data_IF_464646818796
#
_entry.id   IF_464646818796
#
_cell.length_a   1.000
_cell.length_b   1.000
_cell.length_c   1.000
_cell.angle_alpha   90.00
_cell.angle_beta   90.00
_cell.angle_gamma   90.00
#
_symmetry.space_group_name_H-M   'P 1'
#
loop_
_entity.id
_entity.type
_entity.pdbx_description
1 polymer ?
#
# COMPACT_ATOMS: atom_id res chain seq x y z
N UNK A 1 70.72 40.08 6.36
CA UNK A 1 69.46 39.52 6.20
C UNK A 1 68.90 38.41 6.97
N UNK A 2 67.96 38.27 7.46
CA UNK A 2 66.82 39.61 7.69
C UNK A 2 65.94 39.27 9.26
N UNK A 3 66.52 40.45 9.81
CA UNK A 3 64.91 40.68 10.67
C UNK A 3 64.55 41.78 10.95
N UNK A 4 63.45 41.27 10.40
CA UNK A 4 61.64 42.97 9.91
C UNK A 4 61.38 43.32 11.96
N UNK A 5 61.60 44.26 11.82
CA UNK A 5 60.88 45.27 12.92
C UNK A 5 59.43 45.15 13.02
N UNK A 6 59.30 45.17 14.78
CA UNK A 6 58.18 45.42 15.22
C UNK A 6 57.36 46.65 14.92
N UNK A 7 56.03 47.35 14.58
CA UNK A 7 55.46 47.93 15.00
C UNK A 7 54.04 48.43 14.30
N UNK A 8 53.08 48.51 14.52
CA UNK A 8 51.85 49.26 15.57
C UNK A 8 50.42 49.05 15.20
N UNK A 9 49.70 48.29 15.69
CA UNK A 9 48.29 49.18 16.07
C UNK A 9 47.50 49.37 14.70
N UNK A 10 45.89 49.26 15.39
CA UNK A 10 44.59 49.86 15.01
C UNK A 10 43.91 49.66 14.13
N UNK A 11 42.95 48.42 14.13
CA UNK A 11 41.53 48.63 13.57
C UNK A 11 40.46 47.89 14.29
N UNK A 12 39.38 48.97 14.77
CA UNK A 12 38.12 48.71 15.03
C UNK A 12 37.75 47.24 15.75
N UNK A 13 37.31 46.63 16.57
CA UNK A 13 36.29 45.79 16.74
C UNK A 13 34.97 46.57 16.75
N UNK A 14 34.32 46.01 15.42
CA UNK A 14 32.39 46.48 15.53
C UNK A 14 31.64 45.10 15.38
N UNK A 15 31.02 45.11 17.04
CA UNK A 15 30.52 43.81 17.20
C UNK A 15 28.69 44.49 16.36
N UNK A 16 28.80 44.02 15.53
CA UNK A 16 27.42 44.02 14.51
C UNK A 16 26.61 42.27 14.79
N UNK A 17 25.40 42.48 15.95
CA UNK A 17 24.75 41.80 16.60
C UNK A 17 23.69 41.90 15.18
N UNK A 18 24.41 40.43 13.99
CA UNK A 18 23.23 39.47 13.16
C UNK A 18 22.09 39.12 14.49
N UNK A 19 20.70 39.83 14.25
CA UNK A 19 19.49 39.08 14.69
C UNK A 19 19.17 37.76 13.12
N UNK A 20 19.81 36.56 13.41
CA UNK A 20 19.27 35.49 12.62
C UNK A 20 17.52 35.50 12.99
N UNK A 21 16.77 36.19 12.13
CA UNK A 21 15.36 35.60 11.91
C UNK A 21 15.39 34.29 11.36
N UNK A 22 15.00 33.04 11.55
CA UNK A 22 14.72 32.37 11.75
C UNK A 22 13.40 32.46 10.63
N UNK A 23 13.40 32.27 9.21
CA UNK A 23 12.72 32.56 8.32
C UNK A 23 11.85 30.98 8.36
N UNK A 24 10.93 30.89 9.45
CA UNK A 24 9.97 28.96 9.33
C UNK A 24 9.25 29.20 7.85
N UNK A 25 10.19 29.18 6.78
CA UNK A 25 9.22 29.03 5.52
C UNK A 25 8.61 27.60 5.42
N UNK A 26 7.48 27.68 5.58
CA UNK A 26 6.24 26.27 5.93
C UNK A 26 7.02 25.43 4.24
N UNK A 27 7.44 24.66 5.07
CA UNK A 27 7.62 22.94 4.17
C UNK A 27 6.58 22.85 3.88
N UNK A 28 6.50 22.86 2.46
CA UNK A 28 5.11 22.19 2.05
C UNK A 28 5.75 20.49 1.72
N UNK A 29 5.08 19.21 3.15
CA UNK A 29 5.27 18.08 2.30
C UNK A 29 5.15 17.99 1.24
N UNK A 30 5.96 17.87 0.38
CA UNK A 30 5.68 17.65 -1.04
C UNK A 30 6.44 16.15 -1.21
N UNK A 31 4.91 15.53 -0.67
CA UNK A 31 5.11 13.77 -0.93
C UNK A 31 6.25 13.66 -1.90
N UNK A 32 7.59 12.94 -1.78
CA UNK A 32 8.30 12.55 -2.83
C UNK A 32 7.51 11.16 -4.23
N UNK A 33 7.78 11.90 -5.20
CA UNK A 33 7.13 10.86 -6.00
C UNK A 33 7.57 9.71 -6.45
N UNK A 34 6.57 8.35 -6.21
CA UNK A 34 7.02 7.33 -6.33
C UNK A 34 7.84 6.97 -7.40
N UNK A 35 9.54 6.10 -6.86
CA UNK A 35 10.78 6.19 -7.92
C UNK A 35 10.45 5.66 -9.48
N UNK A 36 8.83 4.89 -9.98
CA UNK A 36 8.83 4.44 -11.03
C UNK A 36 8.17 5.46 -12.15
N UNK A 37 7.28 6.97 -11.30
CA UNK A 37 6.75 7.79 -11.93
C UNK A 37 8.05 8.77 -13.21
N UNK A 38 7.24 9.24 -14.39
CA UNK A 38 8.51 9.74 -14.75
C UNK A 38 7.29 11.40 -15.28
N UNK A 39 8.02 12.15 -15.66
CA UNK A 39 7.27 13.61 -16.43
C UNK A 39 6.75 12.71 -17.68
N UNK A 40 5.79 13.11 -18.16
CA UNK A 40 5.13 12.72 -19.23
C UNK A 40 5.82 13.14 -20.47
N UNK A 41 6.34 14.15 -20.64
CA UNK A 41 7.18 14.45 -21.61
C UNK A 41 8.27 13.45 -21.94
N UNK A 42 8.88 12.90 -21.30
CA UNK A 42 10.12 11.84 -20.66
C UNK A 42 9.68 10.52 -21.32
N UNK A 43 8.49 10.27 -21.38
CA UNK A 43 7.57 8.67 -21.21
C UNK A 43 7.26 8.62 -23.00
N UNK A 44 8.00 7.69 -23.60
CA UNK A 44 7.84 7.02 -24.63
C UNK A 44 6.37 5.81 -24.39
N UNK A 45 5.29 5.97 -25.10
CA UNK A 45 4.58 5.88 -25.13
C UNK A 45 3.82 4.61 -26.45
N UNK A 46 3.68 3.68 -26.59
CA UNK A 46 3.50 2.71 -27.65
C UNK A 46 2.35 2.44 -27.57
N UNK A 47 2.04 2.18 -28.93
CA UNK A 47 0.44 1.78 -29.12
C UNK A 47 -0.24 3.20 -30.14
N UNK A 48 -1.15 2.46 -30.99
CA UNK A 48 -2.15 3.36 -31.02
C UNK A 48 -3.92 3.92 -30.74
N UNK A 49 -4.06 4.74 -30.83
CA UNK A 49 -5.66 4.92 -29.97
C UNK A 49 -5.57 6.14 -29.00
N UNK A 50 -7.08 5.38 -28.57
CA UNK A 50 -7.49 6.20 -27.26
C UNK A 50 -6.89 5.13 -26.29
N UNK A 51 -6.57 5.57 -25.16
CA UNK A 51 -6.06 4.97 -23.68
C UNK A 51 -4.56 4.50 -24.01
N UNK A 52 -3.97 4.67 -24.81
CA UNK A 52 -2.19 4.00 -25.36
C UNK A 52 -1.46 4.89 -23.56
N UNK A 53 -1.82 5.13 -22.95
CA UNK A 53 -1.12 5.80 -21.71
C UNK A 53 -1.58 5.37 -20.26
N UNK A 54 -2.48 4.07 -20.62
CA UNK A 54 -2.93 3.12 -19.74
C UNK A 54 -2.34 1.67 -20.30
N UNK A 55 -1.93 1.21 -19.25
CA UNK A 55 -1.26 -0.64 -19.33
C UNK A 55 -2.33 -1.68 -20.46
N UNK A 56 -1.98 -2.24 -21.02
CA UNK A 56 -3.45 -2.75 -21.90
C UNK A 56 -3.77 -4.07 -20.83
N UNK A 57 -3.20 -4.55 -20.02
CA UNK A 57 -3.51 -5.86 -18.79
C UNK A 57 -4.58 -5.16 -17.69
N UNK A 58 -3.38 -4.15 -16.74
CA UNK A 58 -4.04 -3.61 -15.87
C UNK A 58 -4.88 -2.20 -15.67
N UNK A 59 -4.73 -2.04 -16.92
CA UNK A 59 -5.46 -0.18 -16.95
C UNK A 59 -4.72 1.18 -16.35
N UNK A 60 -3.46 0.79 -15.45
CA UNK A 60 -2.77 1.27 -14.62
C UNK A 60 -1.66 2.37 -15.36
N UNK A 61 -1.67 3.87 -15.27
CA UNK A 61 -0.91 4.88 -15.84
C UNK A 61 0.32 4.73 -16.21
N UNK A 62 0.57 4.73 -17.94
CA UNK A 62 2.30 4.24 -18.02
C UNK A 62 3.24 4.93 -17.69
N UNK A 63 2.97 6.19 -17.36
CA UNK A 63 3.42 7.23 -17.15
C UNK A 63 4.02 7.50 -15.79
N UNK A 64 3.27 7.15 -14.71
CA UNK A 64 3.06 6.78 -12.94
C UNK A 64 4.23 5.34 -13.05
N UNK A 65 4.14 4.74 -13.94
CA UNK A 65 5.09 3.84 -13.66
C UNK A 65 6.07 3.36 -14.68
N UNK A 66 6.79 4.13 -15.25
CA UNK A 66 7.18 3.87 -16.54
C UNK A 66 8.33 2.81 -16.34
N UNK A 67 9.39 3.25 -15.11
CA UNK A 67 10.42 2.24 -15.18
C UNK A 67 10.43 1.30 -15.02
N UNK A 68 9.27 0.34 -14.67
CA UNK A 68 8.97 -0.98 -14.87
C UNK A 68 8.25 -1.38 -16.51
N UNK A 69 8.28 -0.57 -17.20
CA UNK A 69 7.17 -0.79 -18.16
C UNK A 69 7.78 -1.93 -19.39
N UNK A 70 6.95 -2.75 -20.12
CA UNK A 70 7.64 -3.50 -20.95
C UNK A 70 6.64 -3.29 -22.44
N UNK A 71 7.30 -3.76 -23.54
CA UNK A 71 6.37 -3.58 -24.58
C UNK A 71 6.59 -4.38 -25.45
N UNK A 72 5.42 -5.26 -25.72
CA UNK A 72 5.71 -6.27 -26.72
C UNK A 72 4.12 -6.76 -27.61
N UNK A 73 4.54 -7.06 -29.11
CA UNK A 73 3.33 -6.59 -30.07
C UNK A 73 2.62 -5.82 -29.95
N UNK A 74 3.37 -4.22 -30.05
CA UNK A 74 2.61 -2.77 -30.01
C UNK A 74 2.03 -2.57 -28.72
N UNK A 75 1.46 -3.31 -27.85
CA UNK A 75 1.20 -3.19 -26.10
C UNK A 75 2.29 -3.01 -25.52
N UNK A 76 2.01 -1.94 -24.25
CA UNK A 76 2.66 -1.46 -23.55
C UNK A 76 2.00 -1.71 -22.59
N UNK A 77 2.81 -2.45 -21.25
CA UNK A 77 2.68 -2.76 -20.01
C UNK A 77 3.27 -2.06 -18.79
N UNK A 78 2.44 -1.93 -17.95
CA UNK A 78 2.96 -1.47 -16.41
C UNK A 78 4.20 -2.08 -15.97
N UNK A 79 4.81 -3.68 -15.85
CA UNK A 79 5.44 -4.47 -15.18
C UNK A 79 5.47 -5.56 -15.58
N UNK A 80 7.07 -6.14 -15.74
CA UNK A 80 7.17 -7.51 -15.79
C UNK A 80 5.62 -8.64 -15.39
N UNK A 81 5.28 -8.61 -14.29
CA UNK A 81 4.20 -9.08 -14.12
C UNK A 81 3.06 -9.20 -15.15
N UNK A 82 2.49 -8.33 -15.65
CA UNK A 82 1.99 -7.60 -16.65
C UNK A 82 2.21 -8.12 -18.10
N UNK A 83 3.17 -8.41 -18.36
CA UNK A 83 4.14 -8.61 -19.32
C UNK A 83 3.96 -10.49 -19.14
N UNK A 84 4.10 -11.05 -18.45
CA UNK A 84 3.96 -12.30 -18.02
C UNK A 84 2.43 -12.73 -18.21
N UNK A 85 1.52 -12.30 -17.83
CA UNK A 85 -0.32 -12.31 -17.96
C UNK A 85 -0.07 -12.16 -19.65
N UNK A 86 0.17 -11.35 -20.22
CA UNK A 86 0.05 -10.99 -21.55
C UNK A 86 0.80 -11.99 -22.67
N UNK A 87 1.71 -12.42 -21.96
CA UNK A 87 2.17 -13.68 -22.72
C UNK A 87 1.79 -15.06 -22.21
N UNK A 88 1.28 -15.07 -20.79
CA UNK A 88 0.25 -16.74 -20.75
C UNK A 88 1.76 -17.39 -20.60
N UNK A 89 2.63 -16.98 -19.76
CA UNK A 89 4.11 -17.45 -19.41
C UNK A 89 4.83 -17.92 -20.32
N UNK A 90 4.85 -17.46 -21.83
CA UNK A 90 5.32 -18.05 -23.03
C UNK A 90 6.77 -16.44 -22.95
N UNK A 91 7.91 -17.18 -22.48
CA UNK A 91 9.17 -15.99 -22.97
C UNK A 91 8.70 -15.27 -23.92
N UNK A 92 8.84 -13.43 -24.24
CA UNK A 92 8.36 -12.95 -25.41
C UNK A 92 9.96 -12.81 -26.14
N UNK A 93 10.82 -13.09 -27.09
CA UNK A 93 12.10 -13.03 -27.17
C UNK A 93 11.77 -11.53 -28.11
N UNK A 94 11.16 -10.90 -28.33
CA UNK A 94 11.45 -9.89 -29.11
C UNK A 94 10.87 -8.72 -28.71
N UNK A 95 10.22 -8.26 -27.29
CA UNK A 95 9.66 -7.87 -25.91
C UNK A 95 11.16 -6.74 -26.01
N UNK A 96 10.53 -5.28 -25.62
CA UNK A 96 11.77 -4.78 -25.20
C UNK A 96 11.29 -4.08 -23.39
N UNK A 97 11.86 -3.12 -22.77
CA UNK A 97 11.49 -3.11 -21.51
C UNK A 97 12.71 -1.41 -21.63
N UNK A 98 11.46 -0.42 -21.07
CA UNK A 98 11.89 0.98 -20.19
C UNK A 98 13.32 0.44 -19.37
N UNK A 99 14.19 1.15 -19.60
CA UNK A 99 15.65 1.83 -18.89
C UNK A 99 15.21 2.25 -17.63
N UNK A 100 15.57 1.70 -16.47
CA UNK A 100 15.37 2.46 -15.02
C UNK A 100 15.85 3.85 -15.38
N UNK A 101 17.10 4.02 -15.54
CA UNK A 101 18.20 5.04 -15.32
C UNK A 101 17.31 5.94 -16.48
N UNK A 102 17.68 5.89 -18.08
CA UNK A 102 17.90 6.72 -19.39
C UNK A 102 16.72 6.12 -20.04
N UNK A 103 15.68 5.94 -19.12
CA UNK A 103 14.19 6.26 -19.74
C UNK A 103 14.54 5.06 -21.03
N UNK A 104 14.62 4.94 -22.12
CA UNK A 104 14.92 4.50 -23.37
C UNK A 104 13.95 3.15 -23.30
N UNK A 105 13.71 2.40 -24.43
CA UNK A 105 12.94 1.24 -24.55
C UNK A 105 14.21 0.62 -25.32
N UNK A 106 14.59 -0.84 -24.37
CA UNK A 106 15.70 -1.51 -24.87
C UNK A 106 15.35 -2.85 -25.02
N UNK A 107 16.05 -3.75 -25.73
CA UNK A 107 15.69 -5.20 -26.27
C UNK A 107 16.20 -6.00 -24.69
N UNK A 108 15.04 -6.50 -24.47
CA UNK A 108 14.67 -7.57 -22.97
C UNK A 108 16.07 -8.38 -22.87
N UNK A 109 16.69 -9.09 -23.83
CA UNK A 109 17.38 -9.97 -23.89
C UNK A 109 19.25 -9.59 -23.72
N UNK A 110 19.28 -7.78 -23.90
CA UNK A 110 20.17 -6.88 -23.80
C UNK A 110 20.12 -6.65 -22.50
N UNK A 111 19.21 -6.81 -21.40
CA UNK A 111 19.14 -5.54 -20.20
C UNK A 111 19.37 -6.53 -19.18
N UNK A 112 19.87 -5.75 -18.00
CA UNK A 112 20.40 -6.48 -16.78
C UNK A 112 19.55 -6.02 -15.89
N UNK A 113 18.51 -7.26 -15.14
CA UNK A 113 17.71 -6.88 -14.43
C UNK A 113 17.71 -6.87 -12.97
N UNK A 114 17.77 -6.08 -12.01
CA UNK A 114 17.47 -6.28 -10.54
C UNK A 114 16.72 -6.84 -9.83
N UNK A 115 16.66 -8.26 -9.68
CA UNK A 115 15.24 -8.49 -8.61
C UNK A 115 15.07 -8.41 -7.58
N UNK A 116 14.13 -7.90 -6.66
CA UNK A 116 14.80 -8.29 -5.33
C UNK A 116 14.84 -7.02 -4.34
N UNK A 117 14.86 -5.92 -5.05
CA UNK A 117 15.64 -4.93 -4.00
C UNK A 117 14.32 -4.50 -3.43
N UNK A 118 15.09 -3.53 -2.37
CA UNK A 118 14.03 -2.48 -1.13
C UNK A 118 13.17 -1.69 -2.22
N UNK A 119 13.23 -0.97 -3.36
CA UNK A 119 12.17 0.08 -4.05
C UNK A 119 11.60 -1.27 -4.62
N UNK A 120 9.92 -1.14 -4.21
CA UNK A 120 8.56 -0.91 -4.87
C UNK A 120 8.64 -1.85 -6.33
N UNK A 121 8.51 -2.71 -6.40
CA UNK A 121 7.72 -2.98 -7.47
C UNK A 121 6.54 -2.51 -8.61
N UNK A 122 5.89 -2.95 -9.43
CA UNK A 122 4.67 -2.18 -9.74
C UNK A 122 3.95 -3.97 -9.71
N UNK A 123 3.20 -3.74 -9.27
CA UNK A 123 1.89 -5.19 -9.82
C UNK A 123 3.03 -6.68 -9.27
N UNK A 124 4.02 -6.53 -7.89
CA UNK A 124 4.64 -7.75 -7.45
C UNK A 124 5.60 -7.25 -6.15
N UNK A 125 5.70 -8.29 -5.29
CA UNK A 125 6.23 -8.46 -4.12
C UNK A 125 7.81 -8.27 -4.23
N UNK A 126 7.99 -8.72 -5.38
CA UNK A 126 9.32 -9.02 -5.56
C UNK A 126 9.64 -7.74 -7.17
N UNK A 127 10.80 -6.62 -6.24
CA UNK A 127 11.06 -5.72 -7.54
C UNK A 127 11.58 -6.06 -8.71
N UNK A 128 11.31 -5.48 -9.79
CA UNK A 128 11.74 -6.01 -11.23
C UNK A 128 12.42 -4.87 -12.14
N UNK A 129 13.92 -4.61 -11.97
CA UNK A 129 14.16 -3.32 -12.53
C UNK A 129 15.18 -3.44 -13.85
N UNK A 130 14.61 -2.93 -14.56
CA UNK A 130 15.80 -3.08 -16.18
C UNK A 130 16.93 -2.37 -16.07
N UNK A 131 17.97 -2.16 -16.60
CA UNK A 131 18.70 -1.40 -17.01
C UNK A 131 19.83 -1.75 -18.34
N UNK A 132 20.12 -0.96 -18.77
CA UNK A 132 21.11 -0.92 -20.66
C UNK A 132 22.38 -1.45 -19.87
N UNK A 133 23.21 -1.15 -19.28
CA UNK A 133 24.38 -1.26 -18.70
C UNK A 133 24.59 -2.55 -17.73
N UNK A 134 25.67 -3.23 -17.51
CA UNK A 134 25.44 -3.87 -15.83
C UNK A 134 26.31 -2.82 -15.10
N UNK A 135 26.72 -1.73 -15.46
CA UNK A 135 27.36 -0.63 -14.22
C UNK A 135 25.93 0.09 -13.71
N UNK A 136 25.08 0.66 -14.56
CA UNK A 136 24.04 0.80 -13.84
C UNK A 136 22.89 0.27 -13.42
N UNK A 137 22.80 -1.13 -13.36
CA UNK A 137 22.51 -2.46 -12.54
C UNK A 137 23.27 -2.17 -11.45
N UNK A 138 24.59 -2.66 -11.18
CA UNK A 138 25.49 -2.88 -10.48
C UNK A 138 25.31 -1.36 -8.63
N UNK A 139 25.54 -0.31 -9.30
CA UNK A 139 25.17 1.10 -8.78
C UNK A 139 23.90 0.89 -8.37
N UNK A 140 22.33 0.77 -9.16
CA UNK A 140 21.03 0.50 -8.01
C UNK A 140 21.10 -0.28 -7.18
N UNK A 141 21.58 -1.78 -7.47
CA UNK A 141 22.06 -3.32 -6.70
C UNK A 141 22.46 -2.80 -5.17
N UNK A 142 24.27 -1.69 -5.29
CA UNK A 142 24.83 -1.64 -4.22
C UNK A 142 23.97 -0.07 -3.47
N UNK A 143 23.32 0.60 -3.86
CA UNK A 143 22.18 1.42 -3.36
C UNK A 143 20.45 0.72 -2.87
N UNK A 144 20.45 -0.57 -3.48
CA UNK A 144 18.95 -1.07 -3.13
C UNK A 144 19.05 -2.48 -2.65
N UNK A 145 20.07 -3.18 -2.88
CA UNK A 145 19.72 -4.65 -2.97
C UNK A 145 19.67 -5.20 -4.21
N UNK A 146 19.13 -6.77 -4.08
CA UNK A 146 18.39 -7.26 -5.34
C UNK A 146 19.91 -8.31 -5.90
N UNK A 147 19.45 -8.78 -6.34
CA UNK A 147 19.91 -9.71 -7.65
C UNK A 147 19.88 -9.30 -9.01
N UNK A 148 21.65 -9.03 -9.35
CA UNK A 148 20.92 -8.85 -11.07
C UNK A 148 21.37 -10.05 -11.98
N UNK A 149 20.31 -10.36 -12.73
CA UNK A 149 20.07 -11.61 -13.78
C UNK A 149 19.43 -11.15 -15.28
N UNK A 150 19.83 -11.94 -15.94
CA UNK A 150 19.32 -12.14 -17.35
C UNK A 150 17.32 -11.71 -17.44
N UNK A 151 16.74 -11.21 -18.08
CA UNK A 151 15.63 -11.69 -18.64
C UNK A 151 15.02 -12.99 -18.95
N UNK A 152 15.50 -13.81 -19.42
CA UNK A 152 14.95 -15.46 -18.95
C UNK A 152 14.54 -15.54 -17.37
N UNK A 153 15.84 -15.03 -16.50
CA UNK A 153 15.78 -15.86 -14.81
C UNK A 153 14.64 -14.80 -14.78
N UNK A 154 14.56 -13.27 -14.99
CA UNK A 154 13.76 -12.69 -13.95
C UNK A 154 12.28 -12.83 -14.61
N UNK A 155 12.23 -13.19 -15.89
CA UNK A 155 10.74 -13.71 -16.00
C UNK A 155 10.36 -14.98 -15.70
N UNK A 156 11.20 -15.57 -15.46
CA UNK A 156 11.21 -17.06 -14.42
C UNK A 156 10.41 -16.68 -13.18
N UNK A 157 11.38 -15.82 -12.73
CA UNK A 157 10.95 -15.21 -11.07
C UNK A 157 9.50 -14.66 -11.05
N UNK A 158 9.42 -13.91 -12.18
CA UNK A 158 7.98 -13.47 -12.32
C UNK A 158 6.79 -14.30 -12.38
N UNK A 159 7.18 -15.33 -12.91
CA UNK A 159 6.44 -16.36 -13.02
C UNK A 159 5.69 -17.37 -11.63
N UNK A 160 6.75 -17.41 -10.67
CA UNK A 160 7.12 -17.93 -9.71
C UNK A 160 6.51 -17.15 -8.53
N UNK A 161 6.34 -15.69 -8.74
CA UNK A 161 5.69 -14.78 -8.12
C UNK A 161 3.98 -14.53 -8.60
N UNK A 162 3.95 -14.71 -9.72
CA UNK A 162 2.79 -14.42 -10.22
C UNK A 162 1.50 -14.88 -9.40
N UNK A 163 1.59 -16.31 -8.84
CA UNK A 163 -0.04 -16.81 -8.39
C UNK A 163 -0.04 -15.99 -6.72
N UNK A 164 0.86 -15.45 -6.17
CA UNK A 164 0.96 -14.63 -4.93
C UNK A 164 0.94 -12.87 -5.06
N UNK A 165 1.41 -13.03 -6.08
CA UNK A 165 0.84 -11.26 -6.55
C UNK A 165 -0.27 -11.16 -6.74
N UNK A 166 -0.75 -12.36 -7.93
CA UNK A 166 -2.25 -12.14 -7.90
C UNK A 166 -3.16 -11.91 -6.52
N UNK A 167 -2.86 -13.23 -5.64
CA UNK A 167 -3.57 -13.22 -4.49
C UNK A 167 -3.32 -11.60 -3.92
N UNK A 168 -2.09 -11.27 -3.53
CA UNK A 168 -2.02 -9.63 -2.76
C UNK A 168 -2.69 -8.49 -3.94
N UNK A 169 -2.78 -8.44 -4.87
CA UNK A 169 -3.70 -8.02 -5.63
C UNK A 169 -5.03 -7.62 -5.66
N UNK A 170 -5.27 -9.16 -6.06
CA UNK A 170 -7.38 -9.59 -5.58
C UNK A 170 -7.62 -9.29 -4.27
N UNK A 171 -6.43 -9.14 -3.10
CA UNK A 171 -6.97 -9.09 -1.84
C UNK A 171 -7.13 -7.10 -1.52
N UNK A 172 -6.42 -6.86 -2.37
CA UNK A 172 -6.18 -5.23 -2.34
C UNK A 172 -7.03 -4.67 -2.65
N UNK A 173 -7.68 -5.42 -3.90
CA UNK A 173 -8.38 -4.60 -4.93
C UNK A 173 -10.48 -4.80 -3.91
N UNK A 174 -10.25 -6.00 -3.39
CA UNK A 174 -11.35 -6.60 -2.70
C UNK A 174 -11.38 -5.28 -1.48
N UNK A 175 -10.36 -5.15 -0.88
CA UNK A 175 -10.33 -4.22 0.47
C UNK A 175 -10.34 -3.12 0.05
N UNK A 176 -11.45 -2.34 -0.66
CA UNK A 176 -11.81 -1.22 -0.95
C UNK A 176 -11.37 -0.57 -2.38
N UNK A 177 -10.76 -1.28 -2.89
CA UNK A 177 -10.71 -0.62 -4.38
C UNK A 177 -11.50 -0.75 -5.48
N UNK A 178 -12.15 -1.78 -5.05
CA UNK A 178 -13.85 -1.99 -5.69
C UNK A 178 -14.70 -1.18 -5.17
N UNK A 179 -14.80 -1.03 -3.96
CA UNK A 179 -15.85 -0.03 -3.04
C UNK A 179 -16.03 0.83 -4.22
N UNK A 180 -15.09 1.82 -3.23
CA UNK A 180 -14.18 3.29 -3.84
C UNK A 180 -14.40 3.33 -5.61
N UNK A 181 -14.20 2.39 -6.41
CA UNK A 181 -14.64 2.79 -7.63
C UNK A 181 -16.00 2.38 -7.92
N UNK A 182 -16.78 1.77 -7.55
CA UNK A 182 -18.24 1.63 -7.43
C UNK A 182 -18.76 3.43 -7.12
N UNK A 183 -18.84 3.79 -5.91
CA UNK A 183 -19.01 5.01 -4.94
C UNK A 183 -18.30 5.95 -6.49
N UNK A 184 -17.25 6.10 -6.53
CA UNK A 184 -16.82 7.25 -7.65
C UNK A 184 -17.41 7.10 -8.79
N UNK A 185 -17.94 5.91 -9.27
CA UNK A 185 -18.30 5.49 -11.11
C UNK A 185 -20.02 5.69 -10.53
N UNK A 186 -20.81 5.81 -10.02
CA UNK A 186 -22.07 5.90 -9.95
C UNK A 186 -22.41 7.16 -9.84
N UNK A 187 -21.52 7.62 -8.97
CA UNK A 187 -21.78 9.32 -8.20
C UNK A 187 -21.59 10.34 -9.84
N UNK A 188 -20.31 10.05 -10.87
CA UNK A 188 -19.29 11.14 -11.63
C UNK A 188 -19.63 10.32 -13.16
N UNK A 189 -19.35 9.18 -13.25
CA UNK A 189 -19.63 9.09 -14.61
C UNK A 189 -21.20 8.69 -15.47
N UNK A 190 -21.40 8.32 -16.73
CA UNK A 190 -22.41 7.96 -17.10
C UNK A 190 -22.43 6.30 -17.31
N UNK A 191 -23.92 5.96 -17.68
CA UNK A 191 -23.44 4.10 -17.49
C UNK A 191 -22.96 3.35 -19.00
N UNK A 192 -22.12 2.87 -18.86
CA UNK A 192 -21.08 1.91 -19.54
C UNK A 192 -21.20 0.64 -19.15
N UNK A 193 -20.89 -0.36 -20.20
CA UNK A 193 -21.05 -1.57 -20.65
C UNK A 193 -19.82 -2.07 -20.87
N UNK A 194 -19.10 -2.78 -19.62
CA UNK A 194 -17.51 -3.08 -19.96
C UNK A 194 -17.29 -3.95 -21.14
N UNK A 195 -18.67 -5.06 -21.46
CA UNK A 195 -17.90 -5.91 -22.83
C UNK A 195 -18.02 -5.37 -23.82
N UNK A 196 -18.48 -3.96 -24.23
CA UNK A 196 -18.18 -3.14 -25.52
C UNK A 196 -16.64 -2.73 -25.56
N UNK A 197 -15.36 -3.24 -24.83
CA UNK A 197 -13.89 -2.78 -24.99
C UNK A 197 -12.92 -4.03 -24.19
N UNK A 198 -12.23 -4.33 -25.64
CA UNK A 198 -11.18 -5.83 -25.79
C UNK A 198 -10.41 -5.20 -24.28
N UNK A 199 -10.02 -4.08 -24.13
CA UNK A 199 -8.99 -3.94 -22.92
C UNK A 199 -9.12 -3.52 -22.24
N UNK A 200 -9.26 -3.12 -20.82
CA UNK A 200 -9.43 -2.40 -19.65
C UNK A 200 -8.64 -0.75 -20.18
N UNK A 201 -7.92 -1.01 -21.24
CA UNK A 201 -7.05 0.59 -21.03
C UNK A 201 -8.28 1.24 -22.16
N UNK A 202 -8.93 0.55 -22.91
CA UNK A 202 -10.28 0.72 -23.41
C UNK A 202 -11.18 1.20 -22.76
N UNK A 203 -11.56 0.51 -22.31
CA UNK A 203 -12.73 1.40 -21.15
C UNK A 203 -12.29 2.11 -20.23
N UNK A 204 -11.19 1.99 -19.40
CA UNK A 204 -10.94 3.01 -18.98
C UNK A 204 -10.35 4.90 -19.83
N UNK A 205 -10.33 4.38 -20.70
CA UNK A 205 -10.20 5.73 -22.11
C UNK A 205 -11.55 6.36 -22.20
N UNK A 206 -12.45 5.48 -21.90
CA UNK A 206 -13.66 5.67 -22.34
C UNK A 206 -14.43 6.15 -20.85
N UNK A 207 -14.11 5.88 -19.60
CA UNK A 207 -14.85 6.48 -18.70
C UNK A 207 -14.01 7.33 -18.71
N UNK A 208 -12.72 7.86 -19.08
CA UNK A 208 -12.16 9.45 -18.91
C UNK A 208 -13.17 10.45 -19.39
N UNK A 209 -13.85 10.14 -20.43
CA UNK A 209 -14.67 10.98 -21.17
C UNK A 209 -16.14 11.14 -20.39
N UNK A 210 -16.40 9.83 -20.64
CA UNK A 210 -18.25 10.06 -19.46
C UNK A 210 -18.11 10.77 -18.45
N UNK A 211 -16.30 10.55 -17.45
CA UNK A 211 -16.91 10.74 -16.27
C UNK A 211 -16.21 12.66 -15.99
N UNK A 212 -15.64 12.49 -17.16
CA UNK A 212 -15.00 14.62 -17.59
C UNK A 212 -16.28 14.89 -17.73
N UNK A 213 -17.54 14.53 -18.86
CA UNK A 213 -18.64 15.04 -19.16
C UNK A 213 -19.34 15.27 -18.22
N UNK A 214 -19.25 15.01 -16.72
CA UNK A 214 -19.72 15.27 -15.36
C UNK A 214 -18.70 16.39 -14.35
N UNK A 215 -17.61 16.83 -15.10
CA UNK A 215 -16.58 17.49 -14.08
C UNK A 215 -16.16 16.75 -13.38
N UNK A 216 -16.18 15.52 -13.50
CA UNK A 216 -14.95 15.07 -12.41
C UNK A 216 -13.39 15.03 -12.67
N UNK A 217 -13.43 15.11 -13.49
CA UNK A 217 -11.86 15.52 -13.68
C UNK A 217 -11.26 16.79 -12.85
N UNK A 218 -11.82 17.39 -11.82
CA UNK A 218 -11.38 18.03 -10.77
C UNK A 218 -11.22 17.84 -9.60
N UNK A 219 -11.31 16.58 -9.60
CA UNK A 219 -11.35 15.66 -8.49
C UNK A 219 -9.50 15.57 -8.03
N UNK A 220 -9.11 15.20 -6.94
CA UNK A 220 -7.43 14.90 -7.03
C UNK A 220 -7.53 13.74 -6.72
N UNK A 221 -6.08 13.43 -7.26
CA UNK A 221 -5.66 12.26 -7.54
C UNK A 221 -6.69 11.49 -9.04
N UNK A 222 -7.31 11.97 -9.74
CA UNK A 222 -8.70 11.41 -11.08
C UNK A 222 -7.89 10.50 -11.40
N UNK A 223 -6.83 9.69 -11.47
CA UNK A 223 -6.41 8.94 -12.78
C UNK A 223 -6.57 7.47 -11.63
N UNK A 224 -6.20 7.79 -10.17
CA UNK A 224 -6.63 6.71 -9.13
C UNK A 224 -8.01 6.67 -9.17
N UNK A 225 -9.22 7.27 -9.18
CA UNK A 225 -10.14 7.42 -9.08
C UNK A 225 -10.80 6.74 -10.43
N UNK A 226 -10.61 6.65 -11.72
CA UNK A 226 -10.81 6.05 -12.73
C UNK A 226 -9.95 4.82 -13.27
N UNK A 227 -9.07 4.55 -12.35
CA UNK A 227 -8.57 3.28 -12.25
C UNK A 227 -9.52 2.53 -11.32
N UNK A 228 -9.76 3.10 -10.11
CA UNK A 228 -10.50 2.01 -9.48
C UNK A 228 -12.29 1.83 -10.12
N UNK A 229 -12.48 2.58 -10.49
CA UNK A 229 -13.85 2.41 -11.46
C UNK A 229 -13.20 1.86 -12.93
N UNK A 230 -12.54 1.54 -13.54
CA UNK A 230 -12.27 0.89 -14.23
C UNK A 230 -12.22 -0.87 -14.03
N UNK A 231 -11.29 -1.27 -12.69
CA UNK A 231 -11.48 -2.13 -12.05
C UNK A 231 -12.49 -2.76 -11.39
N UNK A 232 -13.35 -1.78 -10.89
CA UNK A 232 -14.74 -2.10 -10.66
C UNK A 232 -15.36 -2.70 -11.92
N UNK A 233 -15.46 -2.29 -13.07
CA UNK A 233 -16.51 -2.84 -14.06
C UNK A 233 -15.75 -3.63 -14.45
N UNK A 234 -14.42 -3.76 -14.48
CA UNK A 234 -13.87 -5.04 -15.27
C UNK A 234 -13.42 -6.37 -14.68
N UNK A 235 -13.36 -6.29 -13.59
CA UNK A 235 -12.85 -7.72 -12.88
C UNK A 235 -14.63 -8.09 -11.44
N UNK A 236 -15.37 -6.60 -11.60
CA UNK A 236 -16.35 -7.41 -10.88
C UNK A 236 -16.83 -8.79 -11.74
N UNK A 237 -17.22 -10.24 -10.28
CA UNK A 237 -17.18 -11.66 -11.22
C UNK A 237 -18.32 -12.12 -12.28
N UNK A 238 -18.20 -11.36 -13.17
CA UNK A 238 -19.58 -11.15 -14.25
C UNK A 238 -20.57 -10.00 -13.51
N UNK A 239 -21.35 -9.37 -14.23
CA UNK A 239 -22.54 -8.42 -14.08
C UNK A 239 -23.16 -9.32 -12.27
N UNK A 240 -22.90 -8.80 -11.58
CA UNK A 240 -23.59 -8.99 -10.53
C UNK A 240 -25.65 -9.77 -10.82
N UNK A 241 -25.18 -10.82 -10.79
CA UNK A 241 -26.64 -11.59 -11.34
C UNK A 241 -27.23 -11.59 -10.57
N UNK A 242 -28.29 -11.20 -10.71
CA UNK A 242 -29.96 -11.18 -10.21
C UNK A 242 -29.97 -11.13 -8.77
N UNK A 243 -30.44 -9.61 -8.55
CA UNK A 243 -31.78 -9.85 -7.35
C UNK A 243 -30.77 -10.44 -6.00
N UNK A 244 -29.97 -10.50 -5.44
CA UNK A 244 -29.26 -9.49 -3.99
C UNK A 244 -29.79 -8.93 -3.11
N UNK A 245 -31.01 -8.86 -2.69
CA UNK A 245 -30.92 -7.54 -1.60
C UNK A 245 -30.00 -6.86 -1.24
N UNK A 246 -29.83 -5.91 -1.41
CA UNK A 246 -28.94 -4.66 -0.19
C UNK A 246 -28.09 -5.17 0.80
N UNK A 247 -27.10 -6.19 0.64
CA UNK A 247 -25.89 -5.84 1.06
C UNK A 247 -25.11 -4.83 1.06
N UNK A 248 -25.50 -3.32 1.99
CA UNK A 248 -24.88 -2.06 2.04
C UNK A 248 -23.38 -3.11 2.85
N UNK A 249 -22.26 -3.36 1.82
CA UNK A 249 -20.76 -3.41 2.27
C UNK A 249 -20.66 -2.27 3.16
N UNK A 250 -21.13 -2.62 4.85
CA UNK A 250 -21.04 -1.74 5.84
C UNK A 250 -19.24 -1.35 6.04
N UNK A 251 -18.95 -0.62 5.91
CA UNK A 251 -17.96 0.01 6.83
C UNK A 251 -17.43 -0.60 8.31
N UNK A 252 -16.41 -1.60 8.09
CA UNK A 252 -16.13 -2.29 8.83
C UNK A 252 -16.07 -1.76 10.26
N UNK A 253 -17.40 -2.14 10.87
CA UNK A 253 -17.64 -2.01 12.64
C UNK A 253 -16.40 -1.29 12.86
N UNK A 254 -16.28 -0.01 13.38
CA UNK A 254 -15.00 0.52 14.31
C UNK A 254 -15.72 0.31 16.07
N UNK A 255 -14.63 0.08 16.92
CA UNK A 255 -14.66 0.35 18.18
C UNK A 255 -14.49 2.19 18.42
N UNK A 256 -15.70 2.72 18.46
CA UNK A 256 -15.74 3.64 18.64
C UNK A 256 -15.94 4.03 20.44
N UNK A 257 -14.93 4.89 20.95
CA UNK A 257 -14.57 5.68 22.30
C UNK A 257 -15.09 6.81 22.81
N UNK A 258 -16.14 7.07 23.31
CA UNK A 258 -16.65 8.08 23.70
C UNK A 258 -15.76 9.27 24.43
N UNK A 259 -15.32 10.17 24.38
CA UNK A 259 -14.12 11.32 24.28
C UNK A 259 -14.54 11.71 26.22
N UNK A 260 -13.29 11.35 26.94
CA UNK A 260 -13.08 11.49 28.36
C UNK A 260 -13.64 9.93 28.86
N UNK A 261 -13.49 8.98 28.06
CA UNK A 261 -14.31 7.50 28.37
C UNK A 261 -12.24 6.95 29.45
N UNK A 262 -13.13 6.21 30.28
CA UNK A 262 -11.70 5.88 31.12
C UNK A 262 -12.11 4.09 30.99
N UNK A 263 -10.94 3.48 31.30
CA UNK A 263 -10.69 2.11 31.10
C UNK A 263 -11.26 1.37 32.84
N UNK A 264 -12.42 0.24 32.27
CA UNK A 264 -13.03 0.12 33.70
C UNK A 264 -12.43 -0.42 34.82
N UNK A 265 -10.88 -0.75 33.85
CA UNK A 265 -9.98 -1.44 35.24
C UNK A 265 -8.73 -0.75 35.96
N UNK A 266 -7.97 -0.28 35.18
CA UNK A 266 -6.65 0.83 35.11
C UNK A 266 -7.46 2.36 35.39
N UNK A 267 -8.44 2.99 35.33
CA UNK A 267 -9.12 3.87 35.08
C UNK A 267 -8.12 5.07 34.21
N UNK A 268 -7.51 4.28 33.60
CA UNK A 268 -6.64 5.60 31.82
C UNK A 268 -7.49 6.17 31.40
N UNK A 269 -7.34 6.98 30.31
CA UNK A 269 -8.06 7.90 29.44
C UNK A 269 -8.18 6.34 27.99
N UNK A 270 -9.14 5.89 27.79
CA UNK A 270 -9.44 5.16 26.14
C UNK A 270 -9.27 6.12 25.20
N UNK A 271 -8.08 5.67 24.57
CA UNK A 271 -8.23 6.50 22.81
C UNK A 271 -9.14 4.98 21.75
N UNK A 272 -9.51 6.05 20.87
CA UNK A 272 -9.78 5.65 19.28
C UNK A 272 -8.40 5.04 18.87
N UNK A 273 -7.83 3.37 19.33
CA UNK A 273 -6.51 3.07 19.19
C UNK A 273 -6.79 1.58 18.42
N UNK A 274 -5.78 1.01 18.07
CA UNK A 274 -5.88 -0.17 17.98
C UNK A 274 -5.77 -0.95 19.15
N UNK A 275 -5.70 -0.66 20.63
CA UNK A 275 -5.57 -1.12 21.61
C UNK A 275 -7.24 -1.19 22.57
N UNK A 276 -7.50 0.26 21.42
CA UNK A 276 -9.33 -0.19 22.53
C UNK A 276 -10.09 -1.83 22.32
N UNK A 277 -10.54 -1.70 23.40
CA UNK A 277 -11.60 -2.63 23.86
C UNK A 277 -13.16 -2.26 24.09
N UNK A 278 -13.75 -2.96 24.19
CA UNK A 278 -15.04 -2.79 24.64
C UNK A 278 -16.14 -3.98 25.19
N UNK A 279 -16.38 -4.11 26.41
CA UNK A 279 -17.48 -5.30 26.82
C UNK A 279 -18.87 -4.62 27.09
N UNK A 280 -20.07 -5.53 26.57
CA UNK A 280 -21.25 -4.40 26.45
C UNK A 280 -21.86 -6.32 27.70
N UNK A 281 -22.51 -5.12 28.41
CA UNK A 281 -23.07 -6.03 29.87
C UNK A 281 -24.17 -4.92 30.66
N UNK A 282 -25.17 -6.22 30.72
CA UNK A 282 -26.01 -5.41 31.44
C UNK A 282 -26.45 -4.06 31.18
N UNK A 283 -26.91 -3.55 30.04
CA UNK A 283 -26.98 -2.16 29.41
C UNK A 283 -25.98 -1.15 29.56
N UNK A 284 -24.93 -1.52 29.75
CA UNK A 284 -23.58 -0.78 29.84
C UNK A 284 -22.52 -0.80 29.03
N UNK A 285 -21.69 -0.18 28.08
CA UNK A 285 -20.55 -0.38 27.27
C UNK A 285 -19.27 -0.20 28.23
N UNK A 286 -18.47 -1.10 28.64
CA UNK A 286 -17.37 -1.11 29.37
C UNK A 286 -16.08 -0.87 28.53
N UNK A 287 -15.45 0.67 28.35
CA UNK A 287 -13.86 0.34 27.50
C UNK A 287 -13.06 0.04 27.97
N UNK A 288 -12.15 -0.45 27.74
CA UNK A 288 -10.58 -0.95 28.28
C UNK A 288 -9.55 -0.03 27.59
N UNK A 289 -7.91 0.24 27.37
CA UNK A 289 -7.37 0.47 26.91
C UNK A 289 -6.35 -0.33 26.63
N UNK A 290 -6.57 -1.91 26.77
CA UNK A 290 -5.97 -3.26 26.09
C UNK A 290 -6.64 -4.35 26.37
N UNK A 291 -6.11 -5.38 25.85
CA UNK A 291 -6.58 -6.86 25.82
C UNK A 291 -6.22 -7.50 27.39
N UNK A 292 -5.12 -6.84 27.80
CA UNK A 292 -5.27 -7.60 29.60
C UNK A 292 -6.37 -6.74 29.80
N UNK A 293 -6.40 -6.04 30.16
CA UNK A 293 -7.59 -5.32 31.29
C UNK A 293 -8.85 -5.58 30.78
N UNK A 294 -9.40 -5.87 29.42
CA UNK A 294 -10.36 -6.22 29.21
C UNK A 294 -10.36 -7.98 29.32
N UNK A 295 -9.75 -8.67 30.01
CA UNK A 295 -9.79 -10.16 29.89
C UNK A 295 -10.03 -10.24 31.02
N UNK A 296 -8.73 -9.36 32.12
CA UNK A 296 -8.83 -9.33 33.70
C UNK A 296 -10.78 -9.00 34.27
N UNK A 297 -11.34 -8.26 33.40
CA UNK A 297 -12.79 -7.92 33.88
C UNK A 297 -13.60 -9.05 33.05
N UNK A 298 -13.05 -9.26 32.20
CA UNK A 298 -13.93 -10.77 31.48
C UNK A 298 -14.18 -11.80 31.97
N UNK A 299 -12.85 -12.39 32.69
CA UNK A 299 -13.33 -13.56 33.24
C UNK A 299 -13.30 -13.53 34.63
N UNK A 300 -13.47 -12.60 35.20
CA UNK A 300 -13.38 -11.96 36.81
C UNK A 300 -15.26 -12.13 36.76
N UNK A 301 -16.21 -12.16 35.87
CA UNK A 301 -17.41 -11.91 35.84
C UNK A 301 -17.98 -12.62 34.31
N UNK A 302 -18.73 -13.96 35.16
CA UNK A 302 -19.03 -14.75 34.36
C UNK A 302 -20.34 -14.38 33.54
N UNK A 303 -21.01 -13.34 33.97
CA UNK A 303 -22.37 -12.93 33.01
C UNK A 303 -21.83 -11.89 31.62
N UNK A 304 -20.30 -11.91 31.54
CA UNK A 304 -19.78 -11.23 30.00
C UNK A 304 -19.61 -12.21 29.01
N UNK A 305 -20.37 -11.66 28.19
CA UNK A 305 -20.40 -12.32 26.97
C UNK A 305 -20.17 -11.46 25.49
N UNK A 306 -20.41 -10.33 25.43
CA UNK A 306 -20.03 -9.70 24.79
C UNK A 306 -18.85 -9.08 24.59
N UNK A 307 -17.57 -9.60 23.94
CA UNK A 307 -16.43 -9.11 24.20
C UNK A 307 -16.18 -8.34 22.74
N UNK A 308 -15.17 -7.54 22.53
CA UNK A 308 -14.73 -6.98 20.86
C UNK A 308 -13.70 -6.09 20.95
N UNK A 309 -12.76 -6.41 20.07
CA UNK A 309 -11.38 -5.94 19.71
C UNK A 309 -11.46 -5.25 18.75
N UNK A 310 -10.29 -4.59 19.08
CA UNK A 310 -10.12 -3.85 17.77
C UNK A 310 -9.31 -4.67 16.81
N UNK A 311 -8.79 -4.90 15.02
CA UNK A 311 -8.07 -5.46 14.40
C UNK A 311 -6.66 -4.53 14.38
N UNK A 312 -5.45 -5.43 14.74
CA UNK A 312 -4.18 -4.25 14.79
C UNK A 312 -4.20 -3.44 13.83
N UNK A 313 -4.23 -3.88 12.61
CA UNK A 313 -3.86 -3.32 11.21
C UNK A 313 -5.14 -2.40 11.00
N UNK A 314 -6.24 -2.50 11.13
CA UNK A 314 -7.32 -2.37 9.93
C UNK A 314 -8.79 -1.72 11.39
N UNK A 315 -8.24 -1.96 12.58
CA UNK A 315 -9.25 -0.83 13.43
C UNK A 315 -10.87 -1.85 13.23
N UNK A 316 -10.93 -2.64 12.45
CA UNK A 316 -12.06 -3.55 12.52
C UNK A 316 -12.66 -4.12 13.95
N UNK A 317 -13.43 -3.70 14.38
CA UNK A 317 -14.17 -4.57 15.84
C UNK A 317 -14.53 -5.84 15.18
N UNK A 318 -13.68 -6.75 15.54
CA UNK A 318 -13.89 -8.09 15.88
C UNK A 318 -14.68 -9.14 17.15
N UNK A 319 -15.40 -10.26 16.71
CA UNK A 319 -15.82 -10.62 18.23
C UNK A 319 -14.76 -11.10 19.28
N UNK A 320 -14.16 -10.74 19.96
CA UNK A 320 -12.93 -11.21 21.15
C UNK A 320 -13.01 -12.49 20.85
N UNK A 321 -13.93 -13.67 20.75
CA UNK A 321 -13.32 -14.95 20.70
C UNK A 321 -13.33 -15.46 19.68
N UNK A 322 -13.44 -14.62 18.08
CA UNK A 322 -12.90 -15.15 17.13
C UNK A 322 -12.02 -14.63 16.39
N UNK A 323 -10.95 -13.97 17.09
CA UNK A 323 -9.84 -13.63 17.05
C UNK A 323 -8.70 -14.06 17.21
N UNK A 324 -7.23 -13.52 16.58
CA UNK A 324 -6.06 -14.37 17.12
C UNK A 324 -5.36 -13.40 17.83
N UNK A 325 -4.67 -13.77 18.81
CA UNK A 325 -3.35 -13.00 19.16
C UNK A 325 -2.45 -13.06 19.61
N UNK A 326 -1.57 -12.06 19.17
CA UNK A 326 -0.19 -12.63 19.38
C UNK A 326 0.53 -12.18 20.94
N UNK A 327 1.23 -12.82 21.43
CA UNK A 327 1.68 -12.74 23.35
C UNK A 327 3.08 -12.55 22.83
N UNK A 328 3.97 -11.97 24.10
CA UNK A 328 5.23 -11.58 24.28
C UNK A 328 5.70 -10.62 23.07
N UNK A 329 5.24 -10.21 22.40
CA UNK A 329 6.20 -8.96 20.81
C UNK A 329 6.80 -8.24 21.32
N UNK A 330 8.11 -7.51 20.80
CA UNK A 330 8.52 -6.22 21.21
C UNK A 330 7.70 -5.02 20.94
N UNK A 331 6.22 -5.53 20.66
CA UNK A 331 5.28 -4.40 20.32
C UNK A 331 4.30 -4.11 21.64
N UNK A 332 4.67 -3.18 22.50
CA UNK A 332 3.59 -2.80 23.51
C UNK A 332 2.21 -2.09 22.99
N UNK A 333 1.33 -2.04 24.04
CA UNK A 333 0.34 -1.52 24.03
C UNK A 333 0.32 0.10 25.56
N UNK A 334 -0.62 0.29 25.50
CA UNK A 334 -0.35 1.74 26.52
C UNK A 334 0.29 1.08 27.65
N UNK A 335 -0.23 0.21 28.21
CA UNK A 335 -0.27 -0.71 29.93
C UNK A 335 1.64 -1.75 29.61
N UNK A 336 2.32 -1.89 28.13
CA UNK A 336 3.46 -2.32 27.78
C UNK A 336 2.96 -3.91 27.22
N UNK A 337 3.13 -4.77 27.70
CA UNK A 337 3.32 -6.02 26.85
C UNK A 337 1.98 -6.33 26.56
N UNK A 338 1.46 -6.81 25.21
CA UNK A 338 0.06 -7.24 25.03
C UNK A 338 -0.61 -7.87 24.23
N UNK A 339 -1.65 -8.44 24.58
CA UNK A 339 -2.13 -9.32 23.74
C UNK A 339 -2.76 -8.47 22.08
N UNK A 340 -2.11 -9.20 21.11
CA UNK A 340 -1.99 -7.98 20.08
C UNK A 340 -3.61 -8.96 19.29
N UNK A 341 -4.54 -8.27 18.87
CA UNK A 341 -5.65 -8.56 18.42
C UNK A 341 -5.64 -9.10 16.75
N UNK A 342 -5.61 -10.11 15.74
CA UNK A 342 -6.05 -10.17 14.42
C UNK A 342 -7.37 -10.80 14.64
N UNK A 343 -8.17 -10.63 13.27
CA UNK A 343 -9.20 -11.38 12.34
C UNK A 343 -8.29 -12.69 11.78
N UNK A 344 -7.16 -12.36 10.83
CA UNK A 344 -6.86 -13.67 9.96
C UNK A 344 -5.57 -13.96 11.12
N UNK A 345 -5.75 -15.42 11.08
CA UNK A 345 -4.32 -16.25 11.62
C UNK A 345 -2.81 -16.06 11.18
N UNK A 346 -2.84 -16.06 9.77
CA UNK A 346 -1.73 -15.97 8.78
C UNK A 346 -0.95 -14.20 9.25
N UNK A 347 -2.50 -13.28 9.43
CA UNK A 347 -1.83 -12.10 9.93
C UNK A 347 -1.06 -11.75 11.33
N UNK A 348 -1.65 -12.56 12.22
CA UNK A 348 -1.10 -12.93 13.71
C UNK A 348 -0.09 -13.55 13.69
N UNK A 349 0.51 -14.88 12.58
CA UNK A 349 1.79 -15.26 12.50
C UNK A 349 2.74 -14.49 11.67
N UNK A 350 2.45 -14.03 11.02
CA UNK A 350 3.42 -12.83 9.94
C UNK A 350 3.87 -11.68 11.20
N UNK A 351 2.77 -11.44 11.74
CA UNK A 351 3.46 -10.06 12.97
C UNK A 351 4.07 -10.62 13.86
N UNK A 352 3.52 -12.04 14.49
CA UNK A 352 4.69 -12.41 15.37
C UNK A 352 5.99 -12.92 15.08
N UNK A 353 6.23 -13.04 13.65
CA UNK A 353 7.97 -13.37 13.38
C UNK A 353 8.66 -11.63 12.98
N UNK A 354 7.31 -10.94 12.81
CA UNK A 354 8.35 -9.48 12.24
C UNK A 354 8.35 -8.75 13.59
N UNK A 355 7.53 -9.06 14.87
CA UNK A 355 7.76 -8.65 16.15
C UNK A 355 8.30 -9.49 17.02
N UNK A 356 8.99 -10.48 16.76
CA UNK A 356 10.15 -11.30 17.88
C UNK A 356 8.93 -11.60 19.04
N UNK A 357 7.08 -12.17 18.46
CA UNK A 357 6.55 -12.64 19.47
C UNK A 357 6.40 -13.82 19.76
N UNK A 358 6.09 -14.72 20.76
CA UNK A 358 6.59 -15.82 21.57
C UNK A 358 5.56 -16.96 21.26
N UNK A 359 4.17 -16.48 20.56
CA UNK A 359 3.36 -17.37 20.12
C UNK A 359 2.08 -16.49 20.24
N UNK A 360 0.84 -17.05 19.05
CA UNK A 360 -0.53 -17.06 18.74
C UNK A 360 -1.06 -17.85 19.57
N UNK A 361 -2.12 -17.34 20.05
CA UNK A 361 -3.27 -18.04 21.00
C UNK A 361 -4.62 -17.59 20.72
N UNK A 362 -5.63 -18.02 21.08
CA UNK A 362 -6.52 -18.13 21.06
C UNK A 362 -7.25 -17.22 22.46
N UNK A 363 -8.65 -16.47 22.27
CA UNK A 363 -8.86 -15.65 23.72
C UNK A 363 -8.93 -16.92 24.90
N UNK A 364 -9.95 -17.67 24.71
CA UNK A 364 -10.16 -18.69 25.90
C UNK A 364 -8.57 -19.39 26.93
N UNK A 365 -7.52 -18.91 26.06
CA UNK A 365 -6.02 -19.34 26.10
C UNK A 365 -4.82 -17.92 26.98
N UNK A 366 -5.72 -16.88 26.81
CA UNK A 366 -5.27 -15.69 27.71
C UNK A 366 -5.25 -15.73 28.99
N UNK A 367 -6.29 -16.44 29.65
CA UNK A 367 -6.72 -16.42 30.92
C UNK A 367 -5.73 -17.81 32.05
N UNK A 368 -4.44 -17.87 30.92
CA UNK A 368 -3.25 -18.72 31.65
C UNK A 368 -2.09 -17.96 31.35
N UNK A 369 -2.52 -16.89 31.16
CA UNK A 369 -1.45 -15.55 30.99
C UNK A 369 -1.54 -14.77 31.58
N UNK A 370 -2.85 -13.91 32.41
CA UNK A 370 -3.24 -13.44 33.32
C UNK A 370 -3.63 -13.87 34.72
N UNK A 371 -2.92 -13.04 35.35
CA UNK A 371 -3.10 -13.33 37.07
C UNK A 371 -1.63 -14.31 37.51
N UNK A 372 -0.63 -14.07 36.99
CA UNK A 372 0.43 -14.72 38.20
C UNK A 372 1.66 -13.46 38.11
#
# INVERSE_FOLDING_TARGET
>A
MILRSVLASALLASLLFATCTHDHGAATNKMQPMFQSVEPSKATLVGSGEGKEYCAVCGMNLVKFYKTNHVYNGKQVASLHCLYELTEGKIPSDAQVVDTKNLNLIDVNKAFYVVGSSVKGTMTRNSKYAFSTEADAKEFQAANGGEIMNFAKAYEVAGQDFAGDNKMIKAKREDGVYAHGKEFYEANCDKTDPKNFKAISELKAHLKKVCDAKEANKAPEYDKHLQAAALYLWDAPANLGKEGKEAKAKKPERIVVPEGTRCAVCGMIVKNSPWATLIKADGKDYYFDGVKDMAQFYYANDKMKEAYVSDYYTLEKLDAKDAFYVHGSNVFGPMGEEFIPFKDEAKAQSFMKDHAGKGVIKFDEIKTFIGK
#
